data_IF_592481378073
#
_entry.id   IF_592481378073
#
_cell.length_a   1.000
_cell.length_b   1.000
_cell.length_c   1.000
_cell.angle_alpha   90.00
_cell.angle_beta   90.00
_cell.angle_gamma   90.00
#
_symmetry.space_group_name_H-M   'P 1'
#
loop_
_entity.id
_entity.type
_entity.pdbx_description
1 polymer ?
#
# COMPACT_ATOMS: atom_id res chain seq x y z
N UNK A 1 5.93 8.93 -40.29
CA UNK A 1 5.50 7.61 -40.57
C UNK A 1 6.12 6.48 -39.53
N UNK A 2 7.13 6.63 -39.27
CA UNK A 2 7.95 5.73 -38.72
C UNK A 2 8.22 6.05 -37.00
N UNK A 3 8.47 6.46 -36.45
CA UNK A 3 7.70 7.64 -35.13
C UNK A 3 6.82 6.69 -34.67
N UNK A 4 6.24 6.36 -35.32
CA UNK A 4 4.37 5.56 -34.67
C UNK A 4 4.82 3.94 -34.72
N UNK A 5 5.30 3.61 -35.78
CA UNK A 5 5.57 2.52 -35.91
C UNK A 5 6.82 1.55 -34.52
N UNK A 6 7.30 2.30 -34.41
CA UNK A 6 8.67 2.16 -33.10
C UNK A 6 7.62 2.10 -32.33
N UNK A 7 6.76 2.95 -31.94
CA UNK A 7 6.21 3.38 -30.54
C UNK A 7 5.16 1.81 -30.38
N UNK A 8 4.55 0.97 -31.79
CA UNK A 8 3.69 0.22 -31.77
C UNK A 8 4.69 -1.06 -31.00
N UNK A 9 5.91 -1.13 -31.32
CA UNK A 9 6.90 -2.09 -31.86
C UNK A 9 7.34 -2.17 -29.97
N UNK A 10 7.44 -0.97 -29.57
CA UNK A 10 7.92 -0.49 -28.41
C UNK A 10 7.27 -1.07 -27.26
N UNK A 11 5.70 -1.26 -27.51
CA UNK A 11 4.58 -0.99 -26.65
C UNK A 11 4.60 -2.31 -26.78
N UNK A 12 4.45 -2.98 -27.83
CA UNK A 12 4.29 -4.61 -27.74
C UNK A 12 5.17 -5.30 -26.94
N UNK A 13 6.10 -4.85 -27.17
CA UNK A 13 7.47 -6.28 -25.91
C UNK A 13 7.20 -6.12 -24.52
N UNK A 14 6.85 -3.81 -24.21
CA UNK A 14 6.45 -3.52 -22.71
C UNK A 14 5.49 -4.78 -22.10
N UNK A 15 4.64 -5.05 -23.02
CA UNK A 15 3.38 -5.78 -22.95
C UNK A 15 3.75 -7.40 -22.78
N UNK A 16 4.50 -7.39 -23.48
CA UNK A 16 5.25 -9.29 -23.57
C UNK A 16 5.69 -9.49 -21.99
N UNK A 17 6.59 -8.28 -21.90
CA UNK A 17 7.79 -8.55 -21.06
C UNK A 17 6.74 -8.42 -19.55
N UNK A 18 5.77 -7.55 -19.52
CA UNK A 18 5.16 -7.01 -18.70
C UNK A 18 4.30 -8.68 -18.32
N UNK A 19 3.65 -9.60 -19.32
CA UNK A 19 2.74 -10.95 -19.33
C UNK A 19 3.68 -11.57 -18.81
N UNK A 20 4.69 -11.81 -19.35
CA UNK A 20 5.45 -12.94 -18.77
C UNK A 20 6.17 -12.95 -17.60
N UNK A 21 6.40 -11.63 -16.78
CA UNK A 21 6.36 -11.51 -15.32
C UNK A 21 5.26 -11.86 -14.65
N UNK A 22 4.04 -11.29 -14.89
CA UNK A 22 2.64 -11.33 -14.23
C UNK A 22 2.79 -13.52 -14.24
N UNK A 23 2.70 -13.86 -15.45
CA UNK A 23 2.77 -15.21 -15.10
C UNK A 23 3.79 -15.93 -14.50
N UNK A 24 5.17 -15.89 -14.40
CA UNK A 24 5.98 -15.90 -13.10
C UNK A 24 6.00 -15.56 -11.86
N UNK A 25 5.01 -14.67 -11.36
CA UNK A 25 4.38 -14.66 -9.98
C UNK A 25 3.68 -15.38 -10.03
N UNK A 26 2.70 -15.13 -10.83
CA UNK A 26 1.26 -16.24 -10.32
C UNK A 26 1.89 -17.53 -10.35
N UNK A 27 2.75 -18.33 -11.06
CA UNK A 27 3.42 -20.20 -10.96
C UNK A 27 3.88 -20.00 -9.52
N UNK A 28 4.97 -19.20 -9.56
CA UNK A 28 5.47 -18.82 -7.89
C UNK A 28 4.69 -18.73 -6.59
N UNK A 29 3.16 -18.15 -6.69
CA UNK A 29 2.21 -17.67 -5.78
C UNK A 29 1.72 -19.10 -5.54
N UNK A 30 1.42 -19.76 -6.71
CA UNK A 30 0.42 -21.49 -6.82
C UNK A 30 1.96 -22.37 -6.19
N UNK A 31 2.89 -22.37 -6.12
CA UNK A 31 3.99 -22.83 -5.33
C UNK A 31 4.12 -22.52 -4.07
N UNK A 32 3.47 -21.77 -3.24
CA UNK A 32 3.45 -21.38 -2.48
C UNK A 32 4.82 -20.18 -1.95
N UNK A 33 5.36 -19.80 -2.83
CA UNK A 33 6.29 -18.43 -2.70
C UNK A 33 5.94 -17.07 -2.61
N UNK A 34 5.34 -17.32 -1.89
CA UNK A 34 4.82 -15.77 -1.32
C UNK A 34 5.34 -14.54 -0.74
N UNK A 35 6.58 -14.99 -0.26
CA UNK A 35 7.79 -14.22 -0.15
C UNK A 35 8.70 -13.72 -1.49
N UNK A 36 8.95 -14.67 -2.03
CA UNK A 36 9.67 -14.93 -3.07
C UNK A 36 9.18 -15.04 -4.55
N UNK A 37 8.39 -14.00 -5.05
CA UNK A 37 7.65 -14.01 -6.70
C UNK A 37 8.49 -14.12 -7.67
N UNK A 38 9.85 -13.31 -7.77
CA UNK A 38 10.39 -13.02 -8.92
C UNK A 38 11.63 -14.12 -8.44
N UNK A 39 12.72 -14.54 -9.20
CA UNK A 39 13.99 -14.89 -9.03
C UNK A 39 14.96 -13.58 -8.78
N UNK A 40 15.98 -13.51 -7.84
CA UNK A 40 17.06 -12.64 -7.83
C UNK A 40 17.33 -12.71 -9.03
N UNK A 41 17.39 -12.53 -9.99
CA UNK A 41 17.88 -12.38 -11.48
C UNK A 41 17.29 -11.39 -11.75
N UNK A 42 15.58 -11.97 -11.80
CA UNK A 42 14.74 -10.37 -12.14
C UNK A 42 14.58 -9.60 -10.99
N UNK A 43 15.64 -9.38 -10.25
CA UNK A 43 15.80 -8.28 -9.28
C UNK A 43 17.14 -7.19 -9.02
N UNK A 44 17.50 -7.94 -10.14
CA UNK A 44 19.05 -6.96 -10.49
C UNK A 44 18.84 -5.43 -10.89
N UNK A 45 19.54 -4.78 -10.13
CA UNK A 45 19.63 -3.58 -10.26
C UNK A 45 18.00 -2.42 -9.60
N UNK A 46 17.05 -3.03 -9.03
CA UNK A 46 15.78 -2.92 -8.40
C UNK A 46 16.27 -2.80 -7.54
N UNK A 47 15.67 -1.68 -6.51
CA UNK A 47 15.97 -0.73 -5.20
C UNK A 47 14.81 -1.26 -4.28
N UNK A 48 14.96 -2.39 -3.30
CA UNK A 48 14.44 -3.02 -2.30
C UNK A 48 12.98 -2.12 -1.51
N UNK A 49 11.80 -2.47 -1.76
CA UNK A 49 10.83 -1.61 -1.09
C UNK A 49 11.21 -2.01 0.39
N UNK A 50 11.49 -1.13 0.75
CA UNK A 50 11.38 -1.13 2.42
C UNK A 50 10.25 -1.25 3.22
N UNK A 51 9.98 -2.30 3.91
CA UNK A 51 8.36 -2.47 4.11
C UNK A 51 8.47 -1.33 5.54
N UNK A 52 7.59 -0.43 5.90
CA UNK A 52 7.80 0.35 6.74
C UNK A 52 6.28 -0.13 7.72
N UNK A 53 5.93 -1.00 7.30
CA UNK A 53 4.49 -1.59 7.84
C UNK A 53 4.23 -1.82 9.29
N UNK A 54 5.39 -2.23 9.75
CA UNK A 54 5.95 -2.59 11.50
C UNK A 54 6.37 -1.25 11.93
N UNK A 55 6.64 -0.58 11.24
CA UNK A 55 6.72 0.91 11.94
C UNK A 55 5.37 1.51 12.17
N UNK A 56 4.18 0.99 11.01
CA UNK A 56 3.08 1.75 11.50
C UNK A 56 2.46 1.37 12.49
N UNK A 57 2.33 -0.37 12.40
CA UNK A 57 1.68 -1.15 12.84
C UNK A 57 2.67 -0.24 14.99
N UNK A 58 3.77 -0.33 15.37
CA UNK A 58 4.04 -0.24 16.43
C UNK A 58 3.86 1.40 16.61
N UNK A 59 3.71 2.16 15.65
CA UNK A 59 3.26 3.98 15.85
C UNK A 59 1.60 3.83 16.65
N UNK A 60 0.66 3.07 15.58
CA UNK A 60 -0.59 2.78 15.96
C UNK A 60 -0.54 2.48 17.16
N UNK A 61 -0.68 1.28 18.19
CA UNK A 61 -0.13 0.60 18.77
C UNK A 61 0.42 1.31 19.95
N UNK A 62 1.00 2.59 19.63
CA UNK A 62 1.61 3.27 20.70
C UNK A 62 0.24 4.44 20.87
N UNK A 63 0.19 4.97 19.78
CA UNK A 63 -1.23 5.71 20.13
C UNK A 63 -2.27 5.25 20.63
N UNK A 64 -3.02 4.42 20.18
CA UNK A 64 -4.19 3.94 21.16
C UNK A 64 -3.69 3.39 22.53
N UNK A 65 -2.48 2.83 23.08
CA UNK A 65 -2.19 2.32 24.35
C UNK A 65 -2.16 3.57 25.07
N UNK A 66 -1.60 4.85 24.53
CA UNK A 66 -1.42 6.01 24.78
C UNK A 66 -2.32 6.83 25.40
N UNK A 67 -3.59 6.37 24.76
CA UNK A 67 -4.90 7.11 24.39
C UNK A 67 -5.63 6.60 25.75
N UNK A 68 -5.73 5.21 25.79
CA UNK A 68 -6.30 4.18 26.88
C UNK A 68 -5.49 4.64 27.85
N UNK A 69 -4.63 4.93 28.44
CA UNK A 69 -3.29 4.53 29.86
C UNK A 69 -4.03 6.46 30.15
N UNK A 70 -3.94 6.98 29.30
CA UNK A 70 -4.34 8.55 29.50
C UNK A 70 -5.67 8.91 29.96
N UNK A 71 -6.81 8.36 29.14
CA UNK A 71 -7.89 8.09 29.92
C UNK A 71 -7.99 7.71 31.16
N UNK A 72 -7.55 6.42 31.59
CA UNK A 72 -7.67 5.96 32.59
C UNK A 72 -6.84 6.71 33.78
N UNK A 73 -5.70 7.24 33.41
CA UNK A 73 -4.89 7.85 34.27
C UNK A 73 -5.80 9.64 34.65
N UNK A 74 -6.62 9.96 33.65
CA UNK A 74 -8.07 11.10 33.56
C UNK A 74 -8.77 10.45 34.61
N UNK A 75 -9.23 9.83 34.92
CA UNK A 75 -10.05 9.35 35.82
C UNK A 75 -11.80 9.24 35.11
N UNK A 76 -11.53 8.93 33.25
CA UNK A 76 -12.55 8.95 32.60
C UNK A 76 -13.31 8.32 32.85
N UNK A 77 -14.61 8.35 32.82
CA UNK A 77 -16.02 7.53 32.97
C UNK A 77 -16.17 6.54 31.80
N UNK A 78 -16.35 5.38 31.50
CA UNK A 78 -16.52 4.53 30.20
C UNK A 78 -17.13 4.53 29.16
N UNK A 79 -18.20 5.61 29.72
CA UNK A 79 -19.22 5.92 28.54
C UNK A 79 -18.52 7.16 27.45
N UNK A 80 -17.02 7.77 28.35
CA UNK A 80 -17.14 9.14 27.25
C UNK A 80 -15.39 8.95 27.00
N UNK A 81 -14.72 7.28 27.38
CA UNK A 81 -13.62 7.08 26.97
C UNK A 81 -13.15 6.16 26.07
N UNK A 82 -14.70 5.53 25.83
CA UNK A 82 -14.99 4.58 24.76
C UNK A 82 -14.94 4.84 23.22
N UNK A 83 -15.44 5.95 23.25
CA UNK A 83 -15.80 7.24 21.90
C UNK A 83 -14.62 7.65 21.57
N UNK A 84 -13.86 7.89 22.80
CA UNK A 84 -11.88 8.88 22.48
C UNK A 84 -11.40 7.78 21.85
N UNK A 85 -11.60 6.95 22.18
CA UNK A 85 -10.67 5.82 22.09
C UNK A 85 -11.00 5.29 20.92
N UNK A 86 -11.78 5.03 20.40
CA UNK A 86 -12.32 5.07 18.84
C UNK A 86 -12.50 5.89 17.79
N UNK A 87 -12.67 7.09 18.15
CA UNK A 87 -12.12 8.51 17.51
C UNK A 87 -10.50 8.99 17.27
N UNK A 88 -9.91 8.64 18.24
CA UNK A 88 -8.28 8.75 18.19
C UNK A 88 -7.90 6.92 17.29
N UNK A 89 -8.44 6.02 17.32
CA UNK A 89 -8.11 5.19 16.66
C UNK A 89 -7.99 5.42 14.93
N UNK A 90 -9.30 6.03 14.42
CA UNK A 90 -9.52 6.11 13.36
C UNK A 90 -8.87 7.29 12.67
N UNK A 91 -8.44 8.43 13.60
CA UNK A 91 -7.63 9.61 13.27
C UNK A 91 -6.32 9.05 12.65
N UNK A 92 -5.94 7.99 13.66
CA UNK A 92 -4.09 7.32 14.20
C UNK A 92 -4.31 6.68 12.64
N UNK A 93 -5.60 5.98 12.53
CA UNK A 93 -5.37 4.97 11.39
C UNK A 93 -5.53 5.58 10.07
N UNK A 94 -6.57 6.80 10.00
CA UNK A 94 -6.22 7.38 8.56
C UNK A 94 -4.71 8.37 8.51
N UNK A 95 -4.08 9.05 9.42
CA UNK A 95 -3.09 9.41 8.90
C UNK A 95 -1.39 8.35 9.33
N UNK A 96 -1.83 6.77 9.46
CA UNK A 96 -0.65 6.09 9.35
C UNK A 96 -0.89 5.27 7.90
N UNK A 97 -2.10 4.95 7.49
CA UNK A 97 -2.67 4.32 5.97
C UNK A 97 -3.43 5.11 4.91
N UNK A 98 -4.00 6.14 5.36
CA UNK A 98 -4.66 6.78 4.19
C UNK A 98 -4.05 7.46 3.40
N UNK A 99 -2.63 7.54 3.18
CA UNK A 99 -1.78 8.04 2.48
C UNK A 99 -2.09 7.12 0.79
N UNK A 100 -2.43 6.14 0.92
CA UNK A 100 -2.06 4.80 0.07
C UNK A 100 -2.98 5.19 -1.27
N UNK A 101 -4.43 5.81 -1.13
CA UNK A 101 -5.21 6.83 -1.59
C UNK A 101 -4.91 8.38 -1.31
N UNK A 102 -3.83 9.12 -2.33
CA UNK A 102 -4.07 10.54 -2.27
C UNK A 102 -6.07 10.31 -2.62
N UNK A 103 -6.74 11.52 -1.79
CA UNK A 103 -8.04 11.73 -2.38
C UNK A 103 -8.30 11.77 -3.87
N UNK A 104 -7.54 12.93 -3.91
CA UNK A 104 -7.09 13.23 -5.41
C UNK A 104 -7.19 11.76 -6.48
N UNK A 105 -6.24 11.35 -6.19
CA UNK A 105 -6.41 9.28 -7.12
C UNK A 105 -7.84 8.75 -7.02
N UNK A 106 -8.48 9.06 -5.51
CA UNK A 106 -9.87 8.06 -5.81
C UNK A 106 -10.67 9.30 -6.44
N UNK A 107 -10.59 10.59 -6.80
CA UNK A 107 -11.45 11.11 -7.48
C UNK A 107 -11.41 11.30 -8.73
N UNK A 108 -9.90 11.20 -9.46
CA UNK A 108 -9.81 10.78 -10.59
C UNK A 108 -9.88 9.76 -10.67
N UNK A 109 -9.96 8.59 -10.46
CA UNK A 109 -10.35 7.52 -10.85
C UNK A 109 -12.25 7.48 -10.48
N UNK A 110 -12.64 8.37 -10.12
CA UNK A 110 -14.39 8.34 -10.52
C UNK A 110 -14.41 9.27 -10.99
N UNK A 111 -13.59 10.11 -12.12
CA UNK A 111 -13.52 11.05 -13.35
C UNK A 111 -13.23 10.43 -14.44
N UNK A 112 -12.78 9.20 -14.02
CA UNK A 112 -12.34 8.65 -15.47
C UNK A 112 -11.38 8.73 -16.19
N UNK A 113 -10.13 9.65 -15.50
CA UNK A 113 -8.91 10.28 -15.58
C UNK A 113 -7.98 9.40 -15.59
N UNK A 114 -8.02 8.35 -15.66
CA UNK A 114 -6.47 7.22 -16.50
C UNK A 114 -6.09 8.24 -17.35
N UNK A 115 -4.97 8.61 -16.99
CA UNK A 115 -3.96 9.62 -18.06
C UNK A 115 -3.17 8.35 -18.65
N UNK A 116 -3.24 8.44 -19.88
CA UNK A 116 -2.80 7.21 -21.22
C UNK A 116 -1.40 6.76 -20.81
#
# INVERSE_FOLDING_TARGET
>A
MEARQDREAVTGKVFEETAAMLLKIAARYAQGRTLALLDPEDLEGVTPAVSREWVRLVAFGTVVIGTVTGALAAGMPPEAATPLIGAVSLVAWGALYGGRLAGTELVDVMRGQSRS
#
